data_IF_328550694950
#
_entry.id   IF_328550694950
#
_cell.length_a   1.000
_cell.length_b   1.000
_cell.length_c   1.000
_cell.angle_alpha   90.00
_cell.angle_beta   90.00
_cell.angle_gamma   90.00
#
_symmetry.space_group_name_H-M   'P 1'
#
loop_
_entity.id
_entity.type
_entity.pdbx_description
1 polymer ?
#
# COMPACT_ATOMS: atom_id res chain seq x y z
N UNK A 1 19.28 5.20 10.05
CA UNK A 1 18.50 4.15 10.60
C UNK A 1 18.14 3.65 8.95
N UNK A 2 18.76 2.46 8.31
CA UNK A 2 18.12 2.11 6.82
C UNK A 2 17.05 1.67 6.90
N UNK A 3 16.24 2.10 6.27
CA UNK A 3 14.85 1.16 6.34
C UNK A 3 15.02 0.39 5.09
N UNK A 4 15.03 -0.63 5.55
CA UNK A 4 14.66 -1.87 4.99
C UNK A 4 13.33 -2.40 3.99
N UNK A 5 13.37 -2.62 2.32
CA UNK A 5 11.96 -2.77 1.91
C UNK A 5 11.16 -3.55 2.89
N UNK A 6 10.97 -4.76 3.11
CA UNK A 6 10.73 -5.79 3.88
C UNK A 6 9.72 -5.14 5.34
N UNK A 7 10.47 -4.60 6.35
CA UNK A 7 10.17 -3.81 7.26
C UNK A 7 8.91 -2.57 6.74
N UNK A 8 9.62 -1.68 5.74
CA UNK A 8 8.85 -0.85 5.35
C UNK A 8 7.38 -1.67 4.88
N UNK A 9 7.16 -2.58 4.05
CA UNK A 9 6.08 -3.32 3.75
C UNK A 9 5.11 -3.75 4.55
N UNK A 10 6.11 -4.15 6.16
CA UNK A 10 4.87 -4.58 7.08
C UNK A 10 4.54 -4.20 7.75
N UNK A 11 5.36 -2.59 8.16
CA UNK A 11 4.75 -1.68 8.81
C UNK A 11 3.72 -1.00 8.35
N UNK A 12 3.74 -0.53 6.89
CA UNK A 12 2.83 0.50 6.05
C UNK A 12 1.45 -0.55 5.48
N UNK A 13 1.59 -2.05 5.73
CA UNK A 13 0.46 -2.50 4.88
C UNK A 13 -0.14 -3.60 6.16
N UNK A 14 -1.18 -3.81 6.09
CA UNK A 14 -1.80 -5.17 7.00
C UNK A 14 -2.17 -5.96 5.97
N UNK A 15 -2.75 -7.77 6.37
CA UNK A 15 -3.38 -8.48 5.31
C UNK A 15 -5.43 -7.89 5.53
N UNK A 16 -5.68 -7.77 4.75
CA UNK A 16 -7.09 -7.25 4.78
C UNK A 16 -7.96 -7.99 3.27
N UNK A 17 -9.11 -7.91 3.31
CA UNK A 17 -9.79 -7.94 2.11
C UNK A 17 -10.42 -7.04 1.71
N UNK A 18 -10.37 -6.41 0.17
CA UNK A 18 -11.50 -5.65 -0.26
C UNK A 18 -12.89 -5.86 -0.39
N UNK A 19 -13.43 -4.61 -0.18
CA UNK A 19 -15.26 -4.94 0.03
C UNK A 19 -15.59 -6.10 -1.29
N UNK A 20 -15.03 -5.47 -2.66
CA UNK A 20 -15.60 -6.60 -3.66
C UNK A 20 -15.24 -8.28 -4.00
N UNK A 21 -14.24 -8.54 -2.65
CA UNK A 21 -13.66 -10.07 -2.95
C UNK A 21 -13.06 -10.24 -1.45
N UNK A 22 -14.41 -10.36 -0.69
CA UNK A 22 -14.04 -10.62 0.55
C UNK A 22 -13.67 -11.74 1.06
N UNK A 23 -13.09 -12.70 -0.29
CA UNK A 23 -12.53 -14.08 -0.19
C UNK A 23 -11.18 -14.18 -0.39
N UNK A 24 -10.65 -13.38 -0.97
CA UNK A 24 -9.00 -12.56 -1.39
C UNK A 24 -8.85 -12.02 -0.39
N UNK A 25 -7.29 -12.85 0.51
CA UNK A 25 -6.37 -11.86 1.49
C UNK A 25 -5.79 -11.30 1.00
N UNK A 26 -5.40 -9.72 0.72
CA UNK A 26 -4.00 -9.02 0.07
C UNK A 26 -3.73 -8.46 1.33
N UNK A 27 -2.57 -8.36 1.33
CA UNK A 27 -1.52 -6.73 1.83
C UNK A 27 -1.94 -5.69 1.66
N UNK A 28 -2.70 -4.56 2.22
CA UNK A 28 -3.58 -3.54 2.03
C UNK A 28 -3.27 -2.43 2.97
N UNK A 29 -2.64 -1.33 2.78
CA UNK A 29 -2.25 -0.09 2.91
C UNK A 29 -3.39 0.09 4.45
N UNK A 30 -2.75 0.20 5.41
CA UNK A 30 -3.33 0.45 7.17
C UNK A 30 -4.07 2.06 7.32
N UNK A 31 -3.02 2.68 6.67
CA UNK A 31 -3.41 4.27 6.40
C UNK A 31 -2.79 4.61 5.20
N UNK A 32 -4.07 5.34 4.19
CA UNK A 32 -3.48 6.07 2.69
C UNK A 32 -2.60 7.05 3.25
N UNK A 33 -1.93 7.74 4.13
CA UNK A 33 -1.44 8.85 4.79
C UNK A 33 0.19 8.62 4.60
N UNK A 34 0.94 7.78 5.71
CA UNK A 34 2.39 7.34 5.66
C UNK A 34 2.78 7.32 4.23
N UNK A 35 2.01 6.44 3.55
CA UNK A 35 2.25 5.67 2.34
C UNK A 35 2.31 6.59 0.99
N UNK A 36 1.37 7.54 0.69
CA UNK A 36 1.28 8.61 0.05
C UNK A 36 2.14 9.68 0.45
N UNK A 37 2.53 10.09 2.12
CA UNK A 37 3.38 11.34 2.55
C UNK A 37 5.07 10.61 2.30
N UNK A 38 5.37 9.45 2.41
CA UNK A 38 6.61 9.06 1.84
C UNK A 38 6.66 9.68 0.35
N UNK A 39 7.83 10.67 0.35
CA UNK A 39 8.34 11.26 -1.03
C UNK A 39 9.04 10.54 -1.56
N UNK A 40 9.18 10.67 -3.30
CA UNK A 40 9.71 9.54 -4.30
C UNK A 40 11.22 9.19 -4.07
N UNK A 41 11.23 10.37 -3.38
CA UNK A 41 12.83 10.73 -2.81
C UNK A 41 13.28 9.49 -1.79
N UNK A 42 12.21 9.60 -0.61
CA UNK A 42 12.66 8.68 0.57
C UNK A 42 12.17 6.70 -0.47
N UNK A 43 11.21 6.88 -1.00
CA UNK A 43 10.86 5.74 -1.75
C UNK A 43 11.89 4.85 -2.68
N UNK A 44 12.93 5.91 -3.27
CA UNK A 44 13.59 5.80 -4.54
C UNK A 44 15.27 5.40 -3.29
N UNK A 45 15.27 6.63 -2.06
CA UNK A 45 16.66 6.42 -1.56
C UNK A 45 16.20 4.44 -0.68
N UNK A 46 15.05 3.95 -0.32
CA UNK A 46 14.77 2.56 0.19
C UNK A 46 14.40 1.49 -0.85
N UNK A 47 14.93 1.94 -1.99
CA UNK A 47 15.32 0.87 -3.29
C UNK A 47 13.50 0.47 -3.50
N UNK A 48 12.10 1.45 -2.95
CA UNK A 48 11.08 0.94 -3.18
C UNK A 48 10.46 1.92 -4.36
N UNK A 49 9.63 0.51 -5.58
CA UNK A 49 9.10 1.28 -6.36
C UNK A 49 7.40 1.71 -5.97
N UNK A 50 6.94 2.85 -6.22
CA UNK A 50 5.49 3.61 -5.82
C UNK A 50 4.35 2.60 -6.16
N UNK A 51 4.14 2.30 -4.44
CA UNK A 51 3.12 1.06 -4.05
C UNK A 51 2.15 1.34 -4.28
N UNK A 52 2.05 1.10 -5.73
CA UNK A 52 0.49 1.13 -6.42
C UNK A 52 -0.12 -0.71 -5.97
N UNK A 53 0.45 -1.17 -6.04
CA UNK A 53 0.04 -2.63 -5.27
C UNK A 53 -0.78 -2.59 -4.13
N UNK A 54 -0.55 -1.66 -3.14
CA UNK A 54 -0.80 -1.97 -1.96
C UNK A 54 -2.48 -1.05 -1.85
N UNK A 55 -3.06 -0.79 -2.79
CA UNK A 55 -4.39 0.24 -3.31
C UNK A 55 -5.09 -1.12 -3.67
N UNK A 56 -5.72 -1.52 -3.19
CA UNK A 56 -7.22 -2.38 -3.82
C UNK A 56 -7.89 -0.65 -4.57
N UNK A 57 -7.87 -0.16 -5.98
CA UNK A 57 -8.61 1.13 -6.26
C UNK A 57 -10.02 0.52 -6.71
N UNK A 58 -11.07 0.94 -6.12
CA UNK A 58 -12.42 0.64 -6.65
C UNK A 58 -12.44 1.00 -7.83
N UNK A 59 -11.79 1.38 -8.76
CA UNK A 59 -11.85 2.23 -10.12
C UNK A 59 -13.24 1.84 -11.18
N UNK A 60 -14.05 0.89 -11.09
CA UNK A 60 -15.16 0.19 -11.17
C UNK A 60 -16.73 0.93 -10.80
N UNK A 61 -16.19 1.23 -8.79
CA UNK A 61 -17.26 1.56 -8.45
C UNK A 61 -17.46 3.39 -8.81
N UNK A 62 -17.71 3.61 -10.35
CA UNK A 62 -18.23 4.64 -9.87
C UNK A 62 -19.93 4.51 -9.18
N UNK A 63 -20.22 5.16 -8.67
CA UNK A 63 -21.88 5.50 -7.62
C UNK A 63 -22.63 6.30 -9.03
N UNK A 64 -23.79 4.69 -9.88
CA UNK A 64 -24.22 5.00 -11.00
C UNK A 64 -25.56 6.30 -10.40
#
# INVERSE_FOLDING_TARGET
MSVSQDSFITDSTTIDCAPLVPEIRLQLATEVTPLWQATADSLEDANIEPPFWAFAWPGGQAPA
#
